data_IF_966948074930
#
_entry.id   IF_966948074930
#
_cell.length_a   1.000
_cell.length_b   1.000
_cell.length_c   1.000
_cell.angle_alpha   90.00
_cell.angle_beta   90.00
_cell.angle_gamma   90.00
#
_symmetry.space_group_name_H-M   'P 1'
#
loop_
_entity.id
_entity.type
_entity.pdbx_description
1 polymer ?
#
# COMPACT_ATOMS: atom_id res chain seq x y z
N UNK A 1 0.67 35.20 3.45
CA UNK A 1 1.52 34.11 2.30
C UNK A 1 0.46 33.60 2.14
N UNK A 2 0.37 32.51 0.69
CA UNK A 2 -0.91 32.03 0.38
C UNK A 2 -0.21 31.00 -0.36
N UNK A 3 -0.40 29.19 -0.63
CA UNK A 3 -0.31 28.28 -1.04
C UNK A 3 -1.14 27.76 -2.89
N UNK A 4 -0.76 28.20 -3.91
CA UNK A 4 -1.11 27.98 -4.85
C UNK A 4 -0.35 27.31 -5.68
N UNK A 5 -1.21 26.79 -7.42
CA UNK A 5 -0.14 26.17 -8.03
C UNK A 5 0.69 27.16 -8.51
N UNK A 6 2.26 26.71 -8.94
CA UNK A 6 3.08 27.15 -9.73
C UNK A 6 2.52 27.98 -10.87
N UNK A 7 3.43 29.24 -11.36
CA UNK A 7 2.81 29.60 -12.68
C UNK A 7 4.65 29.95 -13.66
N UNK A 8 4.61 29.88 -14.71
CA UNK A 8 5.22 30.44 -15.44
C UNK A 8 6.72 31.32 -14.80
N UNK A 9 6.20 32.80 -14.03
CA UNK A 9 7.05 33.89 -13.98
C UNK A 9 7.73 33.58 -12.20
N UNK A 10 7.37 32.18 -11.72
CA UNK A 10 7.77 31.59 -10.01
C UNK A 10 9.09 30.93 -10.46
N UNK A 11 9.20 30.40 -11.32
CA UNK A 11 10.46 29.36 -11.73
C UNK A 11 11.70 30.07 -11.11
N UNK A 12 12.42 31.29 -12.03
CA UNK A 12 13.54 31.50 -11.50
C UNK A 12 13.74 31.76 -10.14
N UNK A 13 12.27 32.42 -9.52
CA UNK A 13 12.98 32.80 -8.10
C UNK A 13 12.95 31.83 -7.04
N UNK A 14 12.36 30.54 -7.37
CA UNK A 14 11.80 29.04 -7.18
C UNK A 14 13.59 28.49 -6.88
N UNK A 15 14.03 28.15 -8.35
CA UNK A 15 15.61 27.62 -8.42
C UNK A 15 16.77 28.75 -7.66
N UNK A 16 16.47 30.35 -7.73
CA UNK A 16 17.21 30.81 -6.62
C UNK A 16 17.13 30.37 -5.69
N UNK A 17 15.93 30.03 -4.61
CA UNK A 17 15.37 28.97 -3.39
C UNK A 17 16.17 28.06 -3.38
N UNK A 18 15.97 27.51 -3.89
CA UNK A 18 16.51 25.98 -4.31
C UNK A 18 18.34 25.77 -4.00
N UNK A 19 18.71 26.69 -4.64
CA UNK A 19 20.30 26.86 -4.23
C UNK A 19 20.86 27.24 -3.10
N UNK A 20 20.15 28.71 -2.55
CA UNK A 20 20.59 29.29 -1.82
C UNK A 20 19.67 27.95 -0.50
N UNK A 21 19.16 27.27 -0.39
CA UNK A 21 19.11 26.45 0.39
C UNK A 21 20.16 25.01 0.84
N UNK A 22 20.64 24.87 -0.52
CA UNK A 22 21.61 23.73 -0.95
C UNK A 22 23.15 24.04 -0.39
N UNK A 23 23.44 25.89 -0.53
CA UNK A 23 24.57 26.25 0.52
C UNK A 23 23.92 26.45 1.11
N UNK A 24 23.08 26.54 2.20
CA UNK A 24 22.96 26.71 3.40
C UNK A 24 23.36 25.65 4.37
N UNK A 25 22.70 24.63 3.26
CA UNK A 25 23.04 23.12 4.35
C UNK A 25 24.29 22.37 3.96
N UNK A 26 25.12 23.18 3.24
CA UNK A 26 26.38 22.22 3.03
C UNK A 26 26.37 21.13 2.20
N UNK A 27 24.75 21.13 1.60
CA UNK A 27 24.63 19.87 0.69
C UNK A 27 25.28 19.59 -0.56
N UNK A 28 25.89 18.54 -1.15
CA UNK A 28 26.44 18.38 -2.59
C UNK A 28 25.42 18.96 -3.57
N UNK A 29 26.81 19.80 -3.97
CA UNK A 29 26.33 20.71 -5.09
C UNK A 29 26.29 20.53 -7.08
N UNK A 30 26.93 19.00 -6.84
CA UNK A 30 26.95 18.47 -8.21
C UNK A 30 26.46 16.74 -8.46
N UNK A 31 25.95 17.16 -9.76
CA UNK A 31 24.57 15.71 -10.20
C UNK A 31 23.39 15.82 -8.85
N UNK A 32 23.10 16.86 -8.78
CA UNK A 32 22.03 17.19 -7.89
C UNK A 32 21.04 18.11 -8.44
N UNK A 33 20.05 18.34 -7.41
CA UNK A 33 19.03 19.34 -7.83
C UNK A 33 19.37 20.89 -8.30
N UNK A 34 20.72 21.08 -7.87
CA UNK A 34 21.36 22.53 -7.30
C UNK A 34 22.07 22.49 -9.05
N UNK A 35 22.53 21.59 -10.03
CA UNK A 35 22.83 22.02 -11.05
C UNK A 35 22.56 21.68 -12.18
N UNK A 36 21.18 20.83 -11.61
CA UNK A 36 20.13 20.22 -12.75
C UNK A 36 19.20 21.88 -13.78
N UNK A 37 19.73 21.72 -14.77
CA UNK A 37 19.10 22.70 -15.93
C UNK A 37 17.49 22.69 -15.41
N UNK A 38 16.97 22.11 -15.57
CA UNK A 38 15.14 21.82 -15.27
C UNK A 38 15.08 21.93 -13.88
N UNK A 39 15.71 22.89 -13.03
CA UNK A 39 15.49 23.42 -12.03
C UNK A 39 15.34 25.09 -12.17
N UNK A 40 15.66 25.62 -13.18
CA UNK A 40 15.00 26.80 -13.76
C UNK A 40 13.80 26.49 -14.86
N UNK A 41 13.09 25.31 -15.06
CA UNK A 41 12.31 25.15 -15.66
C UNK A 41 11.22 23.77 -14.82
N UNK A 42 10.94 24.13 -13.66
CA UNK A 42 9.63 23.35 -12.97
C UNK A 42 8.82 23.77 -13.74
N UNK A 43 7.65 24.72 -14.03
CA UNK A 43 7.14 25.06 -14.21
C UNK A 43 6.65 24.27 -16.15
N UNK A 44 7.59 24.99 -16.89
CA UNK A 44 7.33 23.82 -17.80
C UNK A 44 7.68 22.48 -18.15
N UNK A 45 8.44 21.80 -17.14
CA UNK A 45 8.84 20.28 -16.82
C UNK A 45 7.44 19.58 -16.50
N UNK A 46 6.35 20.69 -16.34
CA UNK A 46 4.87 19.77 -15.57
C UNK A 46 4.00 19.43 -16.78
N UNK A 47 4.42 19.94 -18.16
CA UNK A 47 3.57 20.29 -19.27
C UNK A 47 3.18 18.68 -19.69
N UNK A 48 1.86 18.37 -20.05
CA UNK A 48 1.63 17.11 -20.59
C UNK A 48 1.92 16.06 -19.79
N UNK A 49 2.74 15.85 -18.17
CA UNK A 49 2.65 15.26 -17.40
C UNK A 49 1.32 14.86 -16.15
N UNK A 50 1.10 13.88 -15.86
CA UNK A 50 0.38 13.59 -14.79
C UNK A 50 1.24 14.07 -13.33
N UNK A 51 1.14 15.32 -13.10
CA UNK A 51 2.52 16.15 -12.16
C UNK A 51 1.77 17.05 -11.87
N UNK A 52 2.23 17.74 -10.74
CA UNK A 52 1.46 18.70 -9.72
C UNK A 52 2.87 19.66 -9.29
N UNK A 53 2.73 20.85 -8.94
CA UNK A 53 3.65 21.47 -7.99
C UNK A 53 3.02 22.80 -7.50
N UNK A 54 3.26 23.04 -6.04
CA UNK A 54 2.87 24.22 -5.67
C UNK A 54 3.47 24.82 -4.95
N UNK A 55 3.33 26.49 -5.36
CA UNK A 55 4.46 27.23 -3.83
C UNK A 55 3.85 27.93 -2.96
N UNK A 56 4.64 28.41 -2.38
CA UNK A 56 4.21 29.50 -0.94
C UNK A 56 4.83 30.87 -1.63
N UNK A 57 3.75 31.98 -1.68
CA UNK A 57 4.26 33.13 -2.35
C UNK A 57 3.59 34.23 -1.50
N UNK A 58 4.68 35.37 -0.95
CA UNK A 58 3.33 36.69 -0.14
C UNK A 58 3.89 37.73 -1.45
N UNK A 59 2.93 38.39 -1.38
CA UNK A 59 3.08 39.74 -2.32
C UNK A 59 3.38 39.46 -3.60
N UNK A 60 4.05 38.89 -4.44
CA UNK A 60 4.22 38.46 -5.35
C UNK A 60 5.61 37.70 -5.40
N UNK A 61 6.29 37.27 -4.32
CA UNK A 61 7.57 36.87 -4.23
C UNK A 61 7.05 35.03 -3.27
N UNK A 62 8.06 34.60 -4.01
CA UNK A 62 8.35 33.25 -4.05
C UNK A 62 8.63 32.65 -2.60
N UNK A 63 8.76 31.95 -1.91
CA UNK A 63 9.27 31.28 -0.61
C UNK A 63 9.48 29.89 -0.30
N UNK A 64 9.13 29.10 -1.29
CA UNK A 64 9.44 27.98 -1.93
C UNK A 64 8.47 26.82 -2.36
N UNK A 65 8.11 25.25 -2.40
CA UNK A 65 7.77 24.67 -3.24
C UNK A 65 8.09 23.19 -2.50
N UNK A 66 6.68 22.54 -3.08
CA UNK A 66 6.69 21.13 -3.30
C UNK A 66 6.31 20.47 -4.65
N UNK A 67 6.10 19.48 -5.47
CA UNK A 67 5.37 19.19 -6.09
C UNK A 67 5.65 17.60 -6.20
N UNK A 68 5.40 16.91 -7.19
CA UNK A 68 5.43 15.42 -7.30
C UNK A 68 5.47 15.18 -8.83
N UNK A 69 6.22 14.44 -9.39
CA UNK A 69 6.47 14.17 -11.14
C UNK A 69 6.78 12.73 -10.89
N UNK A 70 6.23 12.23 -12.32
CA UNK A 70 6.37 10.82 -12.80
C UNK A 70 7.50 10.39 -13.09
N UNK A 71 8.60 10.18 -12.35
CA UNK A 71 10.20 10.00 -12.51
C UNK A 71 10.60 9.03 -13.20
N UNK A 72 11.09 8.83 -14.48
CA UNK A 72 11.39 7.79 -15.31
C UNK A 72 11.98 6.93 -14.62
N UNK A 73 11.69 5.35 -15.05
CA UNK A 73 11.89 4.17 -14.25
C UNK A 73 11.41 3.71 -12.81
N UNK A 74 10.89 4.65 -12.15
CA UNK A 74 9.79 4.66 -11.39
C UNK A 74 8.98 2.98 -11.61
N UNK A 75 8.81 2.41 -10.56
CA UNK A 75 7.77 1.46 -10.88
C UNK A 75 6.34 2.33 -10.77
N UNK A 76 5.41 1.45 -12.03
CA UNK A 76 4.31 1.81 -12.18
C UNK A 76 3.13 1.95 -10.99
N UNK A 77 2.56 3.11 -11.02
CA UNK A 77 1.95 3.54 -9.87
C UNK A 77 2.11 4.92 -9.07
N UNK A 78 4.30 4.89 -8.93
CA UNK A 78 4.76 5.48 -8.54
C UNK A 78 5.04 7.24 -8.96
N UNK A 79 5.16 7.97 -8.20
CA UNK A 79 5.64 9.08 -8.28
C UNK A 79 6.53 9.72 -7.63
N UNK A 80 7.33 10.44 -7.66
CA UNK A 80 8.64 10.85 -7.30
C UNK A 80 8.19 12.26 -5.80
N UNK A 81 8.19 12.73 -5.42
CA UNK A 81 7.87 13.98 -4.35
C UNK A 81 9.02 14.60 -4.73
N UNK A 82 9.22 15.99 -5.24
CA UNK A 82 10.20 16.72 -5.88
C UNK A 82 10.33 17.97 -4.96
N UNK A 83 11.25 18.27 -5.57
CA UNK A 83 12.02 20.30 -5.05
C UNK A 83 11.32 20.66 -3.85
N UNK A 84 11.56 19.98 -3.07
CA UNK A 84 10.73 20.30 -1.22
C UNK A 84 11.67 21.50 -0.96
N UNK A 85 11.44 22.78 -0.87
CA UNK A 85 12.56 23.73 -0.31
C UNK A 85 11.78 24.82 0.15
N UNK A 86 12.18 25.09 1.10
CA UNK A 86 11.90 26.40 1.95
C UNK A 86 12.39 27.70 2.11
N UNK A 87 12.75 28.86 1.67
CA UNK A 87 13.69 30.09 2.29
C UNK A 87 13.19 30.16 3.75
N UNK A 88 14.61 30.70 4.50
CA UNK A 88 14.54 30.67 5.98
C UNK A 88 13.10 31.61 6.71
N UNK A 89 12.46 32.35 5.43
CA UNK A 89 11.66 33.41 6.16
C UNK A 89 10.29 32.29 6.08
N UNK A 90 9.89 31.23 5.50
CA UNK A 90 8.72 30.53 5.27
C UNK A 90 8.66 29.40 6.30
N UNK A 91 9.69 29.24 7.35
CA UNK A 91 10.04 28.38 8.23
C UNK A 91 9.55 28.15 9.76
N UNK A 92 9.11 27.47 10.12
CA UNK A 92 8.70 27.98 11.85
C UNK A 92 7.04 27.95 11.54
N UNK A 93 6.58 28.46 10.90
CA UNK A 93 5.41 29.16 10.41
C UNK A 93 4.14 28.05 9.82
N UNK A 94 4.36 26.56 9.64
CA UNK A 94 3.53 25.27 9.41
C UNK A 94 3.39 25.52 7.95
N UNK A 95 4.32 26.13 7.10
CA UNK A 95 3.99 25.88 5.84
C UNK A 95 4.63 25.26 5.16
N UNK A 96 5.98 24.63 5.52
CA UNK A 96 6.13 23.39 4.57
C UNK A 96 5.65 22.23 5.00
N UNK A 97 4.51 21.84 5.92
CA UNK A 97 3.86 20.49 6.25
C UNK A 97 3.14 21.03 5.60
N UNK A 98 2.03 21.83 5.12
CA UNK A 98 1.14 22.87 4.50
C UNK A 98 1.30 22.08 2.84
N UNK A 99 2.34 22.63 2.54
CA UNK A 99 3.33 22.09 0.58
C UNK A 99 3.24 21.22 0.47
N UNK A 100 4.10 20.14 1.88
CA UNK A 100 3.95 18.65 1.88
C UNK A 100 2.72 17.67 1.74
N UNK A 101 1.88 17.90 2.72
CA UNK A 101 0.37 17.34 2.47
C UNK A 101 -0.18 18.17 1.21
N UNK A 102 0.57 18.88 0.44
CA UNK A 102 -0.69 19.33 -0.57
C UNK A 102 -0.15 18.89 -1.71
N UNK A 103 0.93 18.24 -1.86
CA UNK A 103 2.01 17.76 -2.63
C UNK A 103 1.15 16.02 -2.95
N UNK A 104 1.36 15.25 -1.89
CA UNK A 104 0.68 14.17 -1.27
C UNK A 104 -0.81 14.03 -1.82
N UNK A 105 -1.59 15.14 -1.69
CA UNK A 105 -2.94 14.93 -1.75
C UNK A 105 -3.11 14.96 -3.42
N UNK A 106 -2.20 15.77 -4.05
CA UNK A 106 -2.22 15.86 -5.81
C UNK A 106 -1.94 14.44 -6.25
N UNK A 107 -0.62 13.97 -5.60
CA UNK A 107 -0.13 12.73 -6.09
C UNK A 107 -1.30 12.05 -5.44
N UNK A 108 -2.10 11.73 -4.65
CA UNK A 108 -2.85 10.68 -4.82
C UNK A 108 -4.28 11.04 -5.38
N UNK A 109 -5.17 11.93 -5.39
CA UNK A 109 -6.25 12.51 -6.48
C UNK A 109 -5.32 12.32 -7.76
N UNK A 110 -3.92 12.19 -8.56
CA UNK A 110 -3.44 11.81 -9.44
C UNK A 110 -3.65 10.39 -9.87
N UNK A 111 -3.81 10.25 -8.87
CA UNK A 111 -4.28 8.00 -9.10
C UNK A 111 -2.78 7.67 -8.60
N UNK A 112 -1.81 7.77 -8.05
CA UNK A 112 -0.59 7.37 -7.77
C UNK A 112 -1.02 6.72 -6.61
N UNK A 113 -0.15 5.32 -6.31
CA UNK A 113 0.03 4.91 -5.08
C UNK A 113 0.54 4.71 -4.26
N UNK A 114 1.34 5.42 -4.81
CA UNK A 114 2.83 5.54 -3.86
C UNK A 114 3.73 6.96 -4.32
N UNK A 115 4.34 7.51 -3.06
CA UNK A 115 5.64 8.71 -3.30
C UNK A 115 6.79 7.94 -2.57
N UNK A 116 7.61 8.04 -3.71
CA UNK A 116 9.29 8.09 -3.52
C UNK A 116 10.06 9.27 -3.36
N UNK A 117 10.54 9.48 -2.81
CA UNK A 117 11.95 10.68 -2.16
C UNK A 117 12.99 10.26 -2.43
N UNK A 118 13.52 11.15 -2.62
CA UNK A 118 15.52 11.21 -2.97
C UNK A 118 15.52 12.58 -1.86
N UNK A 119 16.92 12.25 -1.07
CA UNK A 119 17.18 13.31 -0.22
C UNK A 119 19.01 13.16 0.43
N UNK A 120 19.32 13.95 1.08
CA UNK A 120 20.73 14.06 2.02
C UNK A 120 20.32 14.20 2.86
N UNK A 121 21.43 13.37 4.02
CA UNK A 121 21.55 13.51 5.36
C UNK A 121 21.59 15.15 6.14
N UNK A 122 22.27 15.89 5.21
CA UNK A 122 21.91 17.28 5.18
C UNK A 122 20.64 18.16 5.80
N UNK A 123 19.79 17.33 5.01
CA UNK A 123 18.20 17.85 5.19
C UNK A 123 17.71 17.04 6.52
N UNK A 124 18.24 17.12 7.18
CA UNK A 124 17.55 15.77 8.20
C UNK A 124 16.32 16.00 8.93
N UNK A 125 15.89 17.63 9.21
CA UNK A 125 14.55 17.81 9.09
C UNK A 125 13.71 17.45 8.26
N UNK A 126 13.94 17.89 7.61
CA UNK A 126 12.80 17.11 6.09
C UNK A 126 12.76 15.54 6.42
N UNK A 127 14.33 14.83 6.09
CA UNK A 127 13.80 13.62 6.42
C UNK A 127 13.06 13.16 7.91
N UNK A 128 12.94 13.63 8.89
CA UNK A 128 12.34 13.38 10.02
C UNK A 128 10.77 14.15 10.45
N UNK A 129 10.99 14.95 9.32
CA UNK A 129 9.09 14.95 8.96
C UNK A 129 8.76 13.86 7.46
N UNK A 130 9.42 13.55 6.87
CA UNK A 130 8.96 12.26 6.13
C UNK A 130 8.56 11.26 7.05
N UNK A 131 9.54 10.79 7.74
CA UNK A 131 9.12 9.72 8.59
C UNK A 131 7.89 10.01 9.61
N UNK A 132 8.02 10.76 9.82
CA UNK A 132 7.09 11.17 10.72
C UNK A 132 5.57 11.51 10.11
N UNK A 133 5.32 11.30 8.94
CA UNK A 133 4.38 10.85 7.85
C UNK A 133 4.14 9.79 7.19
N UNK A 134 4.95 8.54 7.56
CA UNK A 134 4.75 7.20 7.51
C UNK A 134 5.71 6.95 5.55
N UNK A 135 6.55 8.17 5.75
CA UNK A 135 7.74 7.48 4.91
C UNK A 135 8.71 6.49 5.07
N UNK A 136 9.05 5.44 4.64
CA UNK A 136 9.55 4.13 5.00
C UNK A 136 11.05 4.38 4.45
N UNK A 137 12.31 4.22 4.93
CA UNK A 137 13.76 4.38 4.84
C UNK A 137 13.67 2.29 3.12
N UNK A 138 14.44 2.88 2.17
CA UNK A 138 14.18 1.61 1.53
C UNK A 138 16.04 1.41 1.19
N UNK A 139 16.86 0.44 0.68
CA UNK A 139 18.04 0.00 0.62
C UNK A 139 18.78 0.79 -0.53
N UNK A 140 17.76 1.02 -1.72
CA UNK A 140 18.07 1.31 -2.86
C UNK A 140 17.41 2.55 -3.79
N UNK A 141 17.71 3.14 -4.86
CA UNK A 141 17.56 3.80 -5.55
C UNK A 141 16.48 3.53 -6.32
N UNK A 142 15.41 4.35 -6.84
CA UNK A 142 14.22 3.83 -7.28
C UNK A 142 14.16 4.71 -8.77
N UNK A 143 13.88 4.56 -9.89
CA UNK A 143 13.87 5.23 -11.30
C UNK A 143 15.08 5.85 -11.17
N UNK A 144 15.50 6.95 -12.36
CA UNK A 144 16.11 7.73 -12.80
C UNK A 144 16.04 9.37 -12.97
N UNK A 145 16.02 9.81 -11.49
CA UNK A 145 15.96 11.50 -11.46
C UNK A 145 17.10 12.05 -12.02
N UNK A 146 18.39 11.54 -12.52
CA UNK A 146 19.33 12.00 -13.00
C UNK A 146 20.27 12.49 -11.47
N UNK A 147 19.74 12.54 -10.58
CA UNK A 147 20.63 13.01 -9.17
C UNK A 147 21.30 12.25 -8.79
N UNK A 148 22.56 12.05 -8.97
CA UNK A 148 23.22 10.79 -8.62
C UNK A 148 23.83 10.36 -6.90
N UNK A 149 23.75 11.92 -6.74
CA UNK A 149 24.68 12.08 -5.52
C UNK A 149 23.40 12.19 -4.35
N UNK A 150 22.87 11.90 -4.48
CA UNK A 150 21.49 11.33 -3.19
C UNK A 150 21.87 10.07 -2.32
N UNK A 151 21.92 9.95 -1.39
CA UNK A 151 21.90 8.99 -0.70
C UNK A 151 20.53 8.46 -0.03
N UNK A 152 19.32 9.05 0.73
CA UNK A 152 18.57 8.67 1.26
C UNK A 152 17.28 8.53 0.24
N UNK A 153 16.98 7.13 0.26
CA UNK A 153 15.58 6.99 -0.16
C UNK A 153 14.90 7.09 0.15
N UNK A 154 13.50 6.84 0.32
CA UNK A 154 12.19 6.68 1.07
C UNK A 154 10.97 6.41 0.35
N UNK A 155 9.77 5.58 1.26
CA UNK A 155 8.37 5.44 -0.07
C UNK A 155 7.76 5.60 0.87
N UNK A 156 6.66 6.05 0.27
CA UNK A 156 5.63 5.99 1.62
C UNK A 156 4.06 5.51 0.24
N UNK A 157 3.58 4.60 1.10
CA UNK A 157 2.08 4.03 0.55
C UNK A 157 1.16 5.41 0.63
N UNK A 158 -0.01 5.46 -0.62
CA UNK A 158 -0.90 6.75 -0.28
C UNK A 158 -2.25 6.20 -0.13
N UNK A 159 -2.21 5.23 -0.09
CA UNK A 159 -3.58 4.26 0.46
C UNK A 159 -3.02 2.79 0.86
N UNK A 160 -2.66 3.90 2.22
CA UNK A 160 -2.59 2.68 3.38
C UNK A 160 -3.75 1.56 3.51
N UNK A 161 -3.66 0.62 3.91
CA UNK A 161 -4.61 -0.36 4.18
C UNK A 161 -4.56 -1.09 5.83
N UNK A 162 -5.00 -1.11 6.86
CA UNK A 162 -5.23 -2.04 8.18
C UNK A 162 -6.07 -3.04 8.13
N UNK A 163 -5.16 -3.95 8.46
CA UNK A 163 -5.94 -5.40 8.85
C UNK A 163 -6.46 -4.94 10.14
N UNK A 164 -8.18 -5.56 10.48
CA UNK A 164 -7.94 -5.62 11.49
C UNK A 164 -8.83 -7.05 12.00
N UNK A 165 -8.90 -7.10 13.05
CA UNK A 165 -9.93 -8.37 13.59
C UNK A 165 -11.60 -8.14 13.51
N UNK A 166 -12.17 -9.23 13.36
CA UNK A 166 -13.54 -9.18 13.31
C UNK A 166 -13.77 -8.17 14.58
N UNK A 167 -15.14 -7.76 14.33
CA UNK A 167 -16.47 -7.21 15.03
C UNK A 167 -17.86 -7.26 14.92
N UNK A 168 -18.38 -7.66 15.53
CA UNK A 168 -19.83 -7.45 14.83
C UNK A 168 -20.66 -6.41 13.76
N UNK A 169 -19.97 -5.17 14.36
CA UNK A 169 -19.81 -4.21 13.00
C UNK A 169 -19.72 -4.19 11.52
N UNK A 170 -19.08 -5.51 11.44
CA UNK A 170 -18.07 -5.68 10.05
C UNK A 170 -18.63 -6.52 9.66
N UNK A 171 -20.26 -7.11 10.05
CA UNK A 171 -20.76 -8.84 9.60
C UNK A 171 -21.28 -8.07 8.30
N UNK A 172 -21.73 -7.26 8.05
CA UNK A 172 -22.47 -6.91 6.64
C UNK A 172 -21.05 -7.21 5.81
N UNK A 173 -20.50 -6.21 5.83
CA UNK A 173 -19.22 -5.96 5.11
C UNK A 173 -18.82 -6.93 4.67
N UNK A 174 -18.92 -7.81 5.38
CA UNK A 174 -18.09 -9.44 5.71
C UNK A 174 -19.14 -10.33 4.47
N UNK A 175 -20.13 -10.10 4.71
CA UNK A 175 -21.56 -10.84 3.71
C UNK A 175 -21.25 -10.12 2.32
N UNK A 176 -21.42 -8.74 2.11
CA UNK A 176 -21.14 -7.77 1.20
C UNK A 176 -20.00 -8.34 0.13
N UNK A 177 -18.60 -7.69 0.82
CA UNK A 177 -17.77 -8.73 -0.22
C UNK A 177 -17.76 -10.04 -0.49
N UNK A 178 -18.09 -11.26 0.30
CA UNK A 178 -17.90 -12.10 -0.50
C UNK A 178 -19.15 -12.10 -1.30
N UNK A 179 -20.16 -11.66 -1.34
CA UNK A 179 -21.38 -12.03 -1.90
C UNK A 179 -21.04 -11.08 -3.47
N UNK A 180 -20.79 -10.27 -3.46
CA UNK A 180 -19.67 -8.94 -4.62
C UNK A 180 -18.84 -10.17 -5.22
N UNK A 181 -17.97 -10.80 -4.62
CA UNK A 181 -16.87 -11.42 -5.41
C UNK A 181 -17.42 -12.72 -5.62
N UNK A 182 -18.42 -13.43 -5.20
CA UNK A 182 -19.12 -15.02 -5.80
C UNK A 182 -19.88 -14.65 -6.91
N UNK A 183 -20.86 -13.57 -6.61
CA UNK A 183 -21.59 -13.11 -8.15
C UNK A 183 -20.78 -13.02 -9.82
N UNK A 184 -19.29 -12.51 -9.04
CA UNK A 184 -18.94 -12.28 -10.60
C UNK A 184 -18.40 -13.13 -11.10
N UNK A 185 -18.23 -14.17 -10.87
CA UNK A 185 -17.47 -15.80 -10.95
C UNK A 185 -18.53 -16.96 -10.58
N UNK A 186 -19.27 -16.73 -9.92
CA UNK A 186 -19.58 -17.90 -9.83
C UNK A 186 -21.40 -17.90 -9.81
N UNK A 187 -21.82 -19.05 -8.57
CA UNK A 187 -23.31 -18.94 -8.21
C UNK A 187 -23.23 -18.65 -6.50
N UNK A 188 -24.34 -17.97 -5.83
CA UNK A 188 -24.12 -18.24 -4.55
C UNK A 188 -24.73 -19.58 -3.99
N UNK A 189 -23.94 -20.54 -3.37
CA UNK A 189 -24.28 -21.58 -2.68
C UNK A 189 -24.99 -21.68 -1.49
N UNK A 190 -26.11 -22.99 -1.11
CA UNK A 190 -26.41 -22.93 0.24
C UNK A 190 -25.64 -22.93 1.21
N UNK A 191 -24.31 -23.74 0.90
CA UNK A 191 -23.20 -23.32 1.47
C UNK A 191 -22.33 -21.78 2.03
N UNK A 192 -22.79 -21.07 1.33
CA UNK A 192 -22.63 -19.63 1.41
C UNK A 192 -23.35 -18.55 2.49
N UNK A 193 -24.81 -19.16 1.83
CA UNK A 193 -25.73 -18.44 2.24
C UNK A 193 -25.87 -19.24 4.11
N UNK A 194 -25.57 -20.24 4.28
CA UNK A 194 -25.07 -20.85 6.06
C UNK A 194 -24.51 -19.93 6.23
N UNK A 195 -22.84 -19.86 5.77
CA UNK A 195 -21.74 -18.96 6.19
C UNK A 195 -22.20 -17.77 6.67
N UNK A 196 -23.63 -17.09 5.93
CA UNK A 196 -23.57 -15.46 5.93
C UNK A 196 -24.99 -15.61 7.16
N UNK A 197 -25.12 -16.26 7.45
CA UNK A 197 -26.23 -16.66 8.59
C UNK A 197 -25.60 -16.59 9.67
N UNK A 198 -24.39 -17.31 9.95
CA UNK A 198 -23.86 -17.43 11.08
C UNK A 198 -22.11 -17.15 11.07
N UNK A 199 -22.03 -15.85 10.44
CA UNK A 199 -20.59 -15.30 10.71
C UNK A 199 -20.33 -15.01 12.32
N UNK A 200 -21.01 -14.65 12.65
CA UNK A 200 -20.26 -14.15 14.09
C UNK A 200 -19.79 -16.01 14.78
N UNK A 201 -20.44 -16.91 14.62
CA UNK A 201 -20.12 -18.38 14.75
C UNK A 201 -18.56 -18.60 14.74
N UNK A 202 -18.16 -18.27 13.37
CA UNK A 202 -16.67 -18.43 12.83
C UNK A 202 -15.64 -18.14 13.97
N UNK A 203 -15.77 -16.46 14.90
CA UNK A 203 -15.21 -16.48 15.78
C UNK A 203 -15.77 -17.45 16.80
N UNK A 204 -16.39 -17.53 17.57
CA UNK A 204 -17.38 -18.04 18.94
C UNK A 204 -16.56 -19.63 18.49
N UNK A 205 -16.72 -20.50 17.56
CA UNK A 205 -15.93 -21.83 17.18
C UNK A 205 -14.43 -21.42 17.52
N UNK A 206 -13.88 -20.66 17.45
CA UNK A 206 -12.39 -20.80 17.18
C UNK A 206 -11.55 -20.37 16.08
N UNK A 207 -12.37 -19.68 15.41
CA UNK A 207 -11.63 -19.43 14.04
C UNK A 207 -12.04 -18.21 14.15
N UNK A 208 -11.01 -16.94 13.19
CA UNK A 208 -11.36 -15.63 12.80
C UNK A 208 -11.34 -15.27 11.73
N UNK A 209 -11.78 -13.50 11.32
CA UNK A 209 -12.19 -13.15 10.19
C UNK A 209 -10.93 -12.20 10.58
N UNK A 210 -10.86 -11.80 9.19
CA UNK A 210 -9.65 -10.65 8.94
C UNK A 210 -9.96 -9.35 8.28
N UNK A 211 -10.22 -8.24 8.26
CA UNK A 211 -10.88 -7.10 7.37
C UNK A 211 -9.37 -6.61 7.15
N UNK A 212 -9.43 -5.76 5.77
CA UNK A 212 -9.12 -4.93 5.03
C UNK A 212 -9.68 -3.46 5.01
N UNK A 213 -9.08 -2.54 5.94
CA UNK A 213 -9.79 -1.22 6.14
C UNK A 213 -8.92 -0.13 4.93
N UNK A 214 -9.37 0.62 4.31
CA UNK A 214 -8.77 1.79 3.75
C UNK A 214 -8.47 2.96 4.55
N UNK A 215 -7.90 3.89 3.82
CA UNK A 215 -8.22 5.37 4.79
C UNK A 215 -9.43 6.12 4.72
N UNK A 216 -10.48 5.59 4.15
CA UNK A 216 -11.87 6.49 4.03
C UNK A 216 -12.39 5.64 5.19
N UNK A 217 -12.05 5.01 5.74
CA UNK A 217 -12.81 3.31 6.81
C UNK A 217 -13.44 2.47 5.81
N UNK A 218 -13.66 2.51 4.76
CA UNK A 218 -14.51 1.55 3.87
C UNK A 218 -13.45 0.09 4.04
N UNK A 219 -14.50 -0.78 4.32
CA UNK A 219 -13.56 -2.03 4.07
C UNK A 219 -13.55 -2.79 3.09
N UNK A 220 -12.97 -3.00 2.17
CA UNK A 220 -12.63 -2.81 0.60
C UNK A 220 -11.79 -4.79 0.78
N UNK A 221 -11.99 -5.36 1.69
CA UNK A 221 -11.52 -6.87 1.57
C UNK A 221 -11.34 -7.57 2.98
N UNK A 222 -11.96 -9.30 2.71
CA UNK A 222 -11.90 -10.16 3.76
C UNK A 222 -11.33 -11.50 3.71
N UNK A 223 -10.90 -12.08 4.82
CA UNK A 223 -10.44 -13.62 4.68
C UNK A 223 -11.07 -14.04 6.09
N UNK A 224 -10.94 -15.36 6.03
CA UNK A 224 -11.93 -16.03 7.20
C UNK A 224 -10.38 -17.41 7.54
N UNK A 225 -10.29 -17.55 8.78
CA UNK A 225 -9.68 -18.75 9.30
C UNK A 225 -11.04 -19.40 9.98
N UNK A 226 -11.99 -20.35 8.97
CA UNK A 226 -12.98 -21.24 9.81
C UNK A 226 -11.84 -22.30 10.88
N UNK A 227 -12.49 -22.87 12.01
CA UNK A 227 -12.03 -24.06 12.58
C UNK A 227 -12.94 -25.03 12.34
N UNK A 228 -12.31 -26.39 12.46
CA UNK A 228 -13.00 -27.69 12.04
C UNK A 228 -12.42 -28.57 13.27
N UNK A 229 -12.92 -28.74 14.53
CA UNK A 229 -12.57 -29.50 15.50
C UNK A 229 -12.64 -30.82 15.41
N UNK A 230 -13.32 -31.12 14.17
CA UNK A 230 -13.53 -32.93 14.06
C UNK A 230 -12.87 -33.34 13.22
N UNK A 231 -11.91 -32.23 12.13
CA UNK A 231 -11.08 -32.63 11.35
C UNK A 231 -9.67 -32.49 11.67
N UNK A 232 -9.11 -31.70 13.01
CA UNK A 232 -8.32 -30.96 13.89
C UNK A 232 -7.55 -30.43 12.97
N UNK A 233 -8.21 -29.22 11.95
CA UNK A 233 -8.37 -28.41 11.08
C UNK A 233 -8.39 -27.29 11.50
N UNK A 234 -7.84 -26.29 10.63
CA UNK A 234 -8.61 -25.25 9.89
C UNK A 234 -8.75 -24.54 8.47
N UNK A 235 -9.68 -23.57 7.97
CA UNK A 235 -9.89 -23.51 6.48
C UNK A 235 -9.92 -21.77 6.15
N UNK A 236 -8.87 -21.83 5.15
CA UNK A 236 -8.60 -20.50 4.80
C UNK A 236 -10.20 -20.10 4.01
N UNK A 237 -10.65 -19.79 4.12
CA UNK A 237 -12.19 -19.34 3.28
C UNK A 237 -12.23 -17.71 3.18
N UNK A 238 -13.64 -17.55 2.05
CA UNK A 238 -14.17 -16.57 2.04
C UNK A 238 -13.61 -15.26 1.91
N UNK A 239 -12.09 -15.60 0.80
CA UNK A 239 -10.58 -14.38 0.51
C UNK A 239 -11.67 -13.76 -0.28
N UNK A 240 -11.88 -12.04 -0.20
CA UNK A 240 -12.35 -11.52 -1.34
C UNK A 240 -11.75 -10.29 -0.99
N UNK A 241 -11.16 -9.44 -2.19
CA UNK A 241 -11.17 -8.15 -2.08
C UNK A 241 -12.11 -7.12 -3.37
N UNK A 242 -12.74 -6.31 -2.59
CA UNK A 242 -13.20 -5.58 -3.54
C UNK A 242 -12.95 -4.36 -5.19
N UNK A 243 -13.41 -4.93 -6.00
CA UNK A 243 -12.88 -4.58 -7.75
C UNK A 243 -11.81 -3.19 -7.44
N UNK A 244 -12.47 -2.49 -7.09
CA UNK A 244 -11.21 -0.81 -6.69
C UNK A 244 -10.29 -1.26 -6.58
N UNK A 245 -10.02 -1.74 -4.99
CA UNK A 245 -8.84 -2.15 -4.73
C UNK A 245 -7.85 -3.25 -4.62
N UNK A 246 -7.89 -3.67 -5.80
CA UNK A 246 -7.36 -5.22 -6.17
C UNK A 246 -5.91 -4.29 -6.78
N UNK A 247 -4.92 -5.46 -6.88
CA UNK A 247 -3.53 -4.87 -7.17
C UNK A 247 -2.83 -4.17 -6.53
N UNK A 248 -3.51 -3.72 -5.05
CA UNK A 248 -2.75 -3.04 -3.99
C UNK A 248 -2.14 -4.29 -2.90
N UNK A 249 -1.99 -5.39 -3.25
CA UNK A 249 -1.33 -6.05 -2.43
C UNK A 249 -2.87 -6.99 -1.53
N UNK A 250 -3.54 -6.44 -0.88
CA UNK A 250 -4.27 -6.90 -0.11
C UNK A 250 -4.64 -7.98 0.26
N UNK A 251 -4.86 -9.02 -0.84
CA UNK A 251 -4.90 -9.96 -0.43
C UNK A 251 -4.00 -10.49 -0.19
N UNK A 252 -2.73 -10.56 -0.22
CA UNK A 252 -1.86 -10.93 0.39
C UNK A 252 -1.48 -10.57 2.33
N UNK A 253 -1.51 -9.39 1.93
CA UNK A 253 -1.89 -8.52 3.25
C UNK A 253 -3.04 -9.42 4.10
N UNK A 254 -3.72 -10.13 3.90
CA UNK A 254 -5.18 -10.84 4.85
C UNK A 254 -4.31 -11.77 5.05
N UNK A 255 -3.97 -12.91 4.21
CA UNK A 255 -2.99 -14.05 4.06
C UNK A 255 -2.35 -13.68 4.93
N UNK A 256 -1.18 -13.27 4.93
CA UNK A 256 0.05 -13.16 5.82
C UNK A 256 -0.92 -13.08 6.72
N UNK A 257 -1.93 -11.83 7.31
CA UNK A 257 -2.18 -11.72 8.83
C UNK A 257 -2.77 -12.72 9.48
N UNK A 258 -3.64 -13.49 8.56
CA UNK A 258 -4.36 -15.07 8.99
C UNK A 258 -3.40 -16.21 9.36
N UNK A 259 -1.97 -16.28 8.38
CA UNK A 259 -1.53 -17.59 8.97
C UNK A 259 -0.50 -16.96 10.38
N UNK A 260 -0.07 -15.64 10.37
CA UNK A 260 0.84 -14.71 11.55
C UNK A 260 0.14 -15.42 12.75
N UNK A 261 -1.28 -15.01 12.55
CA UNK A 261 -2.44 -15.80 13.65
C UNK A 261 -2.72 -16.90 13.79
N UNK A 262 -2.53 -17.61 12.74
CA UNK A 262 -2.75 -18.92 13.04
C UNK A 262 -1.41 -19.36 13.66
N UNK A 263 -0.20 -19.29 13.27
CA UNK A 263 0.95 -19.61 14.32
C UNK A 263 1.04 -19.25 15.65
N UNK A 264 0.52 -17.81 16.17
CA UNK A 264 0.58 -17.87 17.23
C UNK A 264 -0.88 -18.63 18.46
N UNK A 265 -1.78 -18.98 17.44
CA UNK A 265 -2.17 -19.71 18.40
C UNK A 265 -2.64 -21.49 17.95
N UNK A 266 -1.43 -21.89 17.96
CA UNK A 266 -0.88 -23.30 17.78
C UNK A 266 -1.78 -24.38 16.52
N UNK A 267 -2.22 -23.53 15.59
CA UNK A 267 -3.04 -24.08 14.68
C UNK A 267 -1.55 -24.63 13.97
N UNK A 268 -2.00 -26.03 13.83
CA UNK A 268 -1.27 -26.44 12.79
C UNK A 268 -1.19 -26.62 11.19
N UNK A 269 -2.38 -26.65 11.08
CA UNK A 269 -2.98 -26.82 9.07
C UNK A 269 -3.89 -26.12 8.63
N UNK A 270 -3.47 -25.36 7.71
CA UNK A 270 -4.23 -24.62 6.77
C UNK A 270 -5.02 -25.02 5.70
N UNK A 271 -6.06 -25.38 5.19
CA UNK A 271 -6.36 -25.92 4.11
C UNK A 271 -6.90 -24.87 3.46
N UNK A 272 -7.24 -24.90 2.15
CA UNK A 272 -8.36 -24.23 0.93
C UNK A 272 -8.64 -24.73 -0.17
N UNK A 273 -10.08 -24.27 -0.39
CA UNK A 273 -10.46 -25.18 -1.29
C UNK A 273 -10.33 -23.53 -2.34
N UNK A 274 -10.50 -24.19 -3.35
CA UNK A 274 -10.04 -23.33 -4.82
C UNK A 274 -10.68 -23.35 -5.78
N UNK A 275 -10.18 -22.52 -6.89
CA UNK A 275 -10.86 -22.67 -8.54
C UNK A 275 -9.59 -22.49 -9.47
N UNK A 276 -9.09 -23.58 -10.30
CA UNK A 276 -7.89 -23.24 -11.01
C UNK A 276 -7.99 -21.91 -12.44
N UNK A 277 -9.89 -21.60 -12.34
CA UNK A 277 -9.71 -20.26 -13.20
C UNK A 277 -9.40 -19.00 -12.69
N UNK A 278 -8.75 -18.87 -11.20
CA UNK A 278 -8.97 -17.74 -10.49
C UNK A 278 -7.10 -18.26 -10.15
N UNK A 279 -6.17 -18.13 -11.50
CA UNK A 279 -4.68 -18.26 -11.56
C UNK A 279 -4.34 -16.69 -10.54
N UNK A 280 -4.85 -15.59 -10.34
CA UNK A 280 -4.22 -14.86 -9.60
C UNK A 280 -4.48 -15.30 -8.07
N UNK A 281 -5.58 -15.79 -7.69
CA UNK A 281 -6.02 -16.13 -6.02
C UNK A 281 -4.80 -17.55 -5.81
N UNK A 282 -4.75 -18.96 -6.86
CA UNK A 282 -3.59 -19.65 -6.84
C UNK A 282 -2.08 -19.06 -6.46
N UNK A 283 -1.96 -18.04 -7.22
CA UNK A 283 -0.79 -17.47 -7.18
C UNK A 283 -0.29 -16.83 -6.15
N UNK A 284 -1.56 -16.49 -5.10
CA UNK A 284 -0.89 -15.70 -3.91
C UNK A 284 -0.97 -16.77 -3.35
N UNK A 285 -1.90 -17.63 -3.02
CA UNK A 285 -1.79 -19.20 -1.85
C UNK A 285 -0.11 -19.46 -2.28
N UNK A 286 0.28 -19.74 -3.50
CA UNK A 286 1.39 -20.57 -3.90
C UNK A 286 2.94 -19.32 -2.51
N UNK A 287 2.29 -18.13 -3.15
CA UNK A 287 3.59 -17.04 -2.41
C UNK A 287 2.78 -16.97 -0.81
N UNK A 288 2.15 -17.37 -0.51
CA UNK A 288 1.88 -17.81 0.95
C UNK A 288 2.11 -19.13 1.74
N UNK A 289 2.90 -19.71 0.87
CA UNK A 289 3.04 -21.11 1.14
C UNK A 289 2.45 -22.29 1.19
N UNK A 290 1.28 -22.18 0.79
CA UNK A 290 0.38 -23.02 0.77
C UNK A 290 0.84 -24.18 -0.89
N UNK A 291 0.70 -25.56 -0.77
CA UNK A 291 0.90 -26.48 -1.74
C UNK A 291 -0.73 -27.29 -2.23
N UNK A 292 -0.61 -27.62 -3.36
CA UNK A 292 -1.69 -28.40 -3.67
C UNK A 292 -1.76 -30.04 -3.15
N UNK A 293 -2.55 -30.52 -2.67
CA UNK A 293 -3.02 -31.75 -2.40
C UNK A 293 -3.90 -32.01 -3.42
N UNK A 294 -3.92 -34.09 -3.21
CA UNK A 294 -4.94 -34.33 -3.80
C UNK A 294 -6.54 -34.12 -3.19
N UNK A 295 -7.06 -33.91 -4.48
CA UNK A 295 -9.18 -33.54 -4.18
C UNK A 295 -9.59 -34.92 -3.35
N UNK A 296 -10.27 -34.36 -2.43
CA UNK A 296 -10.82 -34.94 -1.66
C UNK A 296 -12.09 -34.71 -1.27
N UNK A 297 -13.32 -35.24 -1.88
CA UNK A 297 -14.68 -34.39 -1.22
C UNK A 297 -15.19 -32.70 -0.95
N UNK A 298 -15.59 -32.03 -1.70
CA UNK A 298 -15.74 -30.41 -1.16
C UNK A 298 -17.08 -29.80 -0.95
N UNK A 299 -16.55 -29.18 0.10
CA UNK A 299 -18.21 -28.67 -0.48
C UNK A 299 -18.23 -27.44 -0.88
N UNK A 300 -18.04 -26.70 -1.87
CA UNK A 300 -18.69 -26.55 -2.84
C UNK A 300 -18.43 -26.77 -4.60
N UNK A 301 -19.20 -26.82 -5.26
CA UNK A 301 -19.66 -27.80 -6.91
C UNK A 301 -18.34 -26.68 -7.29
N UNK A 302 -18.47 -25.46 -7.04
CA UNK A 302 -17.16 -24.77 -7.84
C UNK A 302 -15.60 -24.99 -7.24
N UNK A 303 -15.07 -25.97 -6.59
CA UNK A 303 -14.00 -26.09 -6.47
C UNK A 303 -13.19 -27.46 -7.13
N UNK A 304 -12.37 -27.19 -7.58
CA UNK A 304 -11.47 -28.05 -8.52
C UNK A 304 -10.18 -27.73 -7.83
N UNK A 305 -9.52 -27.12 -7.05
CA UNK A 305 -8.04 -27.71 -5.99
C UNK A 305 -8.02 -27.52 -4.82
N UNK A 306 -7.48 -28.37 -4.31
CA UNK A 306 -7.20 -28.22 -2.75
C UNK A 306 -5.86 -28.17 -2.39
N UNK A 307 -5.83 -26.70 -1.38
CA UNK A 307 -4.29 -27.01 -1.15
C UNK A 307 -4.05 -26.70 0.43
N UNK A 308 -2.49 -26.73 0.64
CA UNK A 308 -2.65 -26.89 2.03
C UNK A 308 -1.61 -25.96 2.68
N UNK A 309 -1.15 -25.81 3.66
CA UNK A 309 -0.39 -24.85 4.33
C UNK A 309 0.11 -25.88 5.59
N UNK A 310 0.82 -26.23 5.88
CA UNK A 310 1.42 -26.96 7.41
C UNK A 310 2.72 -25.88 7.89
N UNK A 311 2.31 -25.99 9.21
CA UNK A 311 2.56 -24.66 9.98
C UNK A 311 3.94 -25.46 11.23
N UNK A 312 3.67 -27.21 10.68
CA UNK A 312 4.69 -27.73 11.80
C UNK A 312 5.60 -28.32 10.81
N UNK A 313 6.27 -27.74 10.11
CA UNK A 313 7.88 -28.28 9.48
C UNK A 313 8.57 -28.70 9.99
N UNK A 314 8.76 -29.77 11.19
CA UNK A 314 9.38 -30.62 11.76
C UNK A 314 8.96 -32.00 12.10
N UNK A 315 8.03 -32.30 12.01
CA UNK A 315 7.62 -33.56 11.98
C UNK A 315 7.20 -34.42 10.46
N UNK A 316 8.34 -35.41 10.21
CA UNK A 316 7.66 -36.68 9.05
C UNK A 316 6.86 -37.62 9.91
N UNK A 317 5.33 -37.30 10.03
CA UNK A 317 4.18 -37.92 10.76
C UNK A 317 3.53 -38.32 9.48
N UNK A 318 3.48 -39.69 8.81
CA UNK A 318 2.16 -39.93 8.24
C UNK A 318 0.85 -40.00 8.93
N UNK A 319 0.30 -39.04 8.77
CA UNK A 319 -1.17 -38.82 8.92
C UNK A 319 -2.41 -39.43 7.67
N UNK A 320 -3.38 -40.17 8.51
CA UNK A 320 -4.45 -40.61 7.81
C UNK A 320 -5.24 -39.52 6.97
N UNK A 321 -5.35 -39.29 5.63
CA UNK A 321 -5.64 -38.35 4.74
C UNK A 321 -6.88 -37.96 5.00
N UNK A 322 -7.51 -37.35 6.26
CA UNK A 322 -8.51 -36.42 6.68
C UNK A 322 -7.84 -34.84 7.37
N UNK A 323 -7.95 -34.04 6.13
CA UNK A 323 -7.96 -32.79 7.25
C UNK A 323 -9.37 -32.20 6.46
#
# INVERSE_FOLDING_TARGET
MTVRHIQPHDQLQLANIIRSVFEEYGAPLVNTVYDDPRTEHVFDTLAGKNAGYWIIADKGIVLGGCGYYPTEGLPEGYAELVKFYLSPAARGFGYGSKLFLQAIEGARKAGYSHLYIESFPQFSDAVSMYERHGFRHIPQRLGDSGHTATTIFMVKDLHPIKIVQYQPKYKQDFIRLNREWIERFARIEPSDEKTFAHVDDIVANGGQIFLAIDEENEVVGCCALVSHPEKQCHELAKMAVTPKAQGRGIGRMLGESLVDYARKHGVRRIYLEGNTRLEASIALYRKLGFHEIPLQGNAYERCDILMLFDLDSLSEVHFPFWC
#
